data_IF_413883019426
#
_entry.id   IF_413883019426
#
_cell.length_a   1.000
_cell.length_b   1.000
_cell.length_c   1.000
_cell.angle_alpha   90.00
_cell.angle_beta   90.00
_cell.angle_gamma   90.00
#
_symmetry.space_group_name_H-M   'P 1'
#
loop_
_entity.id
_entity.type
_entity.pdbx_description
1 polymer ?
#
# COMPACT_ATOMS: atom_id res chain seq x y z
N UNK A 1 3.44 -27.99 9.98
CA UNK A 1 3.94 -27.57 9.10
C UNK A 1 2.88 -27.28 8.08
N UNK A 2 2.29 -26.38 8.12
CA UNK A 2 1.14 -25.71 6.74
C UNK A 2 2.06 -24.86 5.92
N UNK A 3 2.12 -25.78 4.62
CA UNK A 3 3.06 -25.60 3.70
C UNK A 3 2.11 -23.81 3.35
N UNK A 4 2.69 -22.91 3.62
CA UNK A 4 1.86 -21.41 3.06
C UNK A 4 1.44 -21.53 1.16
N UNK A 5 0.55 -21.69 0.70
CA UNK A 5 -0.29 -21.90 -0.60
C UNK A 5 0.12 -20.70 -0.88
N UNK A 6 1.30 -20.36 -1.82
CA UNK A 6 1.24 -18.86 -2.51
C UNK A 6 0.80 -18.40 -3.38
N UNK A 7 -0.98 -18.29 -3.19
CA UNK A 7 -2.35 -18.60 -4.02
C UNK A 7 -2.24 -17.24 -4.38
N UNK A 8 -2.33 -16.88 -5.71
CA UNK A 8 -2.39 -15.75 -6.17
C UNK A 8 -3.74 -15.04 -5.51
N UNK A 9 -3.45 -13.29 -5.16
CA UNK A 9 -5.23 -13.12 -4.39
C UNK A 9 -5.83 -12.03 -5.61
N UNK A 10 -6.87 -12.45 -5.88
CA UNK A 10 -7.59 -11.07 -6.22
C UNK A 10 -8.52 -9.99 -5.67
N UNK A 11 -8.80 -9.48 -6.05
CA UNK A 11 -9.94 -8.31 -5.20
C UNK A 11 -10.29 -8.80 -4.05
N UNK A 12 -11.39 -9.80 -4.37
CA UNK A 12 -12.20 -10.54 -3.89
C UNK A 12 -11.50 -11.24 -2.44
N UNK A 13 -10.85 -11.77 -2.72
CA UNK A 13 -9.84 -12.50 -1.77
C UNK A 13 -9.18 -11.58 -1.06
N UNK A 14 -8.92 -10.78 -1.34
CA UNK A 14 -8.18 -9.43 -0.43
C UNK A 14 -9.42 -8.94 0.83
N UNK A 15 -10.37 -8.56 -0.09
CA UNK A 15 -11.48 -8.21 0.83
C UNK A 15 -11.78 -9.41 1.77
N UNK A 16 -11.88 -10.33 1.29
CA UNK A 16 -12.55 -11.66 2.19
C UNK A 16 -11.55 -11.69 3.61
N UNK A 17 -9.82 -11.57 3.55
CA UNK A 17 -8.86 -12.06 4.61
C UNK A 17 -9.21 -10.16 5.47
N UNK A 18 -9.41 -9.23 4.34
CA UNK A 18 -9.38 -8.06 5.32
C UNK A 18 -10.85 -8.32 6.33
N UNK A 19 -12.29 -8.59 5.92
CA UNK A 19 -13.16 -9.41 6.85
C UNK A 19 -12.70 -10.28 7.67
N UNK A 20 -12.14 -10.67 7.75
CA UNK A 20 -11.69 -12.11 8.10
C UNK A 20 -11.16 -11.48 10.01
N UNK A 21 -10.59 -10.86 9.23
CA UNK A 21 -9.40 -9.80 10.63
C UNK A 21 -10.51 -8.79 11.37
N UNK A 22 -11.42 -8.35 10.58
CA UNK A 22 -12.13 -7.25 11.27
C UNK A 22 -13.46 -8.55 11.92
N UNK A 23 -13.75 -9.34 11.57
CA UNK A 23 -14.86 -10.34 12.61
C UNK A 23 -13.79 -11.14 13.34
N UNK A 24 -12.63 -11.66 13.28
CA UNK A 24 -12.21 -12.26 14.71
C UNK A 24 -11.74 -11.01 15.72
N UNK A 25 -11.65 -9.74 15.62
CA UNK A 25 -11.42 -8.73 16.56
C UNK A 25 -12.75 -8.40 16.97
N UNK A 26 -13.65 -8.62 16.40
CA UNK A 26 -15.18 -8.13 16.82
C UNK A 26 -15.28 -9.15 17.93
N UNK A 27 -15.07 -10.34 18.43
CA UNK A 27 -15.13 -11.54 18.93
C UNK A 27 -14.24 -11.22 20.07
N UNK A 28 -13.28 -10.34 20.25
CA UNK A 28 -12.34 -10.19 21.08
C UNK A 28 -13.18 -9.17 22.10
N UNK A 29 -12.87 -8.99 23.71
CA UNK A 29 -13.21 -7.79 24.22
C UNK A 29 -12.15 -6.86 24.37
N UNK A 30 -12.53 -5.65 23.24
CA UNK A 30 -11.30 -4.70 23.43
C UNK A 30 -11.76 -3.32 23.70
N UNK A 31 -11.08 -2.77 24.49
CA UNK A 31 -11.02 -0.93 24.95
C UNK A 31 -11.42 -0.40 24.08
N UNK A 32 -11.25 -0.36 22.66
CA UNK A 32 -11.46 0.83 22.00
C UNK A 32 -12.30 0.33 20.87
N UNK A 33 -13.02 1.42 20.40
CA UNK A 33 -13.91 1.36 19.54
C UNK A 33 -13.93 0.81 18.21
N UNK A 34 -12.94 1.61 17.84
CA UNK A 34 -12.00 0.97 16.10
C UNK A 34 -10.83 0.86 16.12
N UNK A 35 -10.25 0.17 15.35
CA UNK A 35 -8.82 0.02 15.00
C UNK A 35 -8.79 0.35 13.69
N UNK A 36 -7.34 0.77 13.04
CA UNK A 36 -6.71 0.98 11.72
C UNK A 36 -5.85 0.48 11.09
N UNK A 37 -5.66 0.11 9.72
CA UNK A 37 -4.51 -0.53 8.78
C UNK A 37 -4.98 0.16 7.11
N UNK A 38 -3.81 0.36 7.23
CA UNK A 38 -3.30 0.84 5.53
C UNK A 38 -2.49 -0.26 5.15
N UNK A 39 -3.75 -0.31 3.46
CA UNK A 39 -2.93 -1.20 2.89
C UNK A 39 -1.76 -0.52 2.13
N UNK A 40 -0.55 -1.19 1.88
CA UNK A 40 0.12 -0.92 0.76
C UNK A 40 0.18 -2.07 -0.33
N UNK A 41 1.45 -1.27 -1.10
CA UNK A 41 2.25 -2.31 -2.86
C UNK A 41 0.97 -2.98 -3.31
N UNK A 42 1.40 -3.52 -4.03
CA UNK A 42 0.50 -4.40 -5.20
C UNK A 42 -1.09 -4.37 -4.74
N UNK A 43 -1.08 -4.87 -3.64
CA UNK A 43 -2.41 -5.49 -2.75
C UNK A 43 -3.34 -4.40 -2.92
N UNK A 44 -2.48 -2.96 -2.60
CA UNK A 44 -3.33 -1.43 -2.69
C UNK A 44 -4.05 -1.25 -4.17
N UNK A 45 -2.89 -1.60 -5.44
CA UNK A 45 -3.49 -1.19 -6.24
C UNK A 45 -4.58 -2.00 -7.27
N UNK A 46 -4.76 -3.40 -6.33
CA UNK A 46 -5.55 -4.45 -6.92
C UNK A 46 -7.32 -3.38 -6.12
N UNK A 47 -7.08 -3.22 -4.97
CA UNK A 47 -8.14 -2.77 -4.46
C UNK A 47 -8.76 -1.61 -5.02
N UNK A 48 -8.11 -0.31 -5.42
CA UNK A 48 -7.59 1.09 -6.05
C UNK A 48 -8.58 0.31 -7.58
N UNK A 49 -8.28 -0.80 -8.23
CA UNK A 49 -8.87 -1.09 -9.20
C UNK A 49 -8.09 -0.44 -10.17
N UNK A 50 -6.58 -0.50 -10.17
CA UNK A 50 -5.86 -0.20 -11.40
C UNK A 50 -4.63 -0.62 -11.36
N UNK A 51 -4.77 -2.00 -10.98
CA UNK A 51 -4.38 -3.31 -12.06
C UNK A 51 -5.35 -4.47 -11.52
N UNK A 52 -5.31 -5.43 -12.89
CA UNK A 52 -6.66 -6.36 -12.64
C UNK A 52 -5.44 -8.08 -12.47
N UNK A 53 -4.06 -7.80 -12.21
CA UNK A 53 -3.36 -9.07 -11.69
C UNK A 53 -3.62 -9.64 -10.65
N UNK A 54 -3.38 -10.90 -10.22
CA UNK A 54 -3.26 -10.88 -8.70
C UNK A 54 -2.12 -10.69 -8.04
N UNK A 55 -2.24 -10.77 -6.87
CA UNK A 55 -0.71 -10.45 -6.00
C UNK A 55 -0.61 -11.31 -5.04
N UNK A 56 0.43 -11.87 -4.78
CA UNK A 56 0.72 -12.98 -3.70
C UNK A 56 0.42 -12.67 -1.97
N UNK A 57 0.97 -11.37 -1.87
CA UNK A 57 1.60 -10.76 -0.37
C UNK A 57 -0.08 -9.37 -0.39
N UNK A 58 -0.87 -9.25 1.11
CA UNK A 58 -0.79 -8.24 1.07
C UNK A 58 -0.10 -6.88 2.27
N UNK A 59 0.71 -6.14 1.99
CA UNK A 59 1.45 -5.55 2.79
C UNK A 59 0.85 -4.22 3.31
N UNK A 60 0.93 -3.92 5.09
CA UNK A 60 0.45 -3.15 5.48
C UNK A 60 1.10 -2.24 6.20
N UNK A 61 0.81 -0.92 6.66
CA UNK A 61 2.03 -0.14 7.25
C UNK A 61 0.56 0.55 8.42
N UNK A 62 1.07 1.23 9.62
CA UNK A 62 0.64 2.18 10.62
C UNK A 62 -0.61 0.85 11.01
N UNK A 63 -0.25 -0.03 11.26
CA UNK A 63 -2.08 -1.09 12.08
C UNK A 63 -1.78 -0.81 13.60
N UNK A 64 -3.16 -0.89 13.99
CA UNK A 64 -2.73 -0.37 15.62
C UNK A 64 -2.28 -2.00 15.92
N UNK A 65 -1.99 -1.63 17.17
CA UNK A 65 -1.10 -2.83 17.82
C UNK A 65 -1.79 -4.05 18.03
N UNK A 66 -3.27 -3.99 18.83
CA UNK A 66 -4.36 -5.06 19.23
C UNK A 66 -4.75 -5.95 17.71
N UNK A 67 -4.48 -5.47 16.34
CA UNK A 67 -4.69 -6.45 15.58
C UNK A 67 -3.65 -7.19 14.64
N UNK A 68 -2.34 -6.69 14.96
CA UNK A 68 -1.30 -7.09 14.72
C UNK A 68 -1.17 -8.46 14.52
N UNK A 69 -1.63 -9.49 16.00
CA UNK A 69 -1.49 -10.95 15.52
C UNK A 69 -2.50 -11.39 14.83
N UNK A 70 -3.70 -10.83 14.00
CA UNK A 70 -4.24 -11.43 13.51
C UNK A 70 -3.88 -11.05 12.19
N UNK A 71 -3.32 -10.29 11.88
CA UNK A 71 -2.91 -9.17 10.79
C UNK A 71 -2.01 -10.72 10.20
N UNK A 72 -0.98 -11.10 11.14
CA UNK A 72 -0.01 -12.56 10.88
C UNK A 72 -0.88 -13.49 10.79
N UNK A 73 -1.86 -13.74 11.40
CA UNK A 73 -2.87 -14.99 10.80
C UNK A 73 -3.41 -15.18 9.61
N UNK A 74 -3.87 -14.00 9.09
CA UNK A 74 -4.04 -14.15 8.19
C UNK A 74 -3.42 -13.63 7.01
N UNK A 75 -1.53 -13.76 7.46
CA UNK A 75 -0.60 -13.51 6.19
C UNK A 75 -1.02 -12.05 5.81
N UNK A 76 -1.46 -11.28 6.90
CA UNK A 76 -0.87 -9.91 5.80
C UNK A 76 0.13 -9.21 6.57
N UNK A 77 1.51 -8.86 5.72
CA UNK A 77 3.00 -8.51 6.19
C UNK A 77 2.89 -7.10 6.64
N UNK A 78 3.29 -6.98 7.92
CA UNK A 78 3.92 -5.60 8.61
C UNK A 78 4.75 -5.29 8.63
N UNK A 79 5.83 -6.22 7.62
CA UNK A 79 7.35 -6.11 8.39
C UNK A 79 7.60 -5.19 6.63
N UNK A 80 7.19 -4.12 6.61
CA UNK A 80 7.66 -3.40 4.86
C UNK A 80 7.78 -1.71 5.70
N UNK A 81 8.10 -1.96 6.67
CA UNK A 81 9.15 -0.81 7.66
C UNK A 81 9.94 0.06 6.46
N UNK A 82 10.56 -0.46 5.71
CA UNK A 82 11.15 -0.06 4.77
C UNK A 82 10.48 1.05 3.71
N UNK A 83 9.29 0.78 3.50
CA UNK A 83 8.33 0.97 2.92
C UNK A 83 8.20 2.60 3.59
N UNK A 84 7.71 2.87 4.83
CA UNK A 84 7.38 3.81 5.14
C UNK A 84 8.44 5.05 4.68
N UNK A 85 9.91 4.60 4.43
CA UNK A 85 10.92 5.95 3.83
C UNK A 85 10.87 6.38 2.84
N UNK A 86 9.44 5.93 1.58
CA UNK A 86 9.35 5.99 0.25
C UNK A 86 8.07 6.57 0.31
N UNK A 87 7.58 7.55 1.42
CA UNK A 87 6.10 7.81 1.48
C UNK A 87 6.25 9.41 2.02
N UNK A 88 5.89 10.23 1.31
CA UNK A 88 5.97 11.49 1.95
C UNK A 88 5.45 11.79 3.28
N UNK A 89 5.56 12.46 4.10
CA UNK A 89 5.72 12.61 6.11
C UNK A 89 3.93 12.54 6.04
N UNK A 90 3.36 13.69 4.94
CA UNK A 90 1.64 13.83 5.12
C UNK A 90 0.94 12.54 4.46
N UNK A 91 1.20 11.84 4.36
CA UNK A 91 0.54 10.17 3.42
C UNK A 91 -0.43 10.19 4.07
N UNK A 92 -0.86 10.29 5.30
CA UNK A 92 -1.97 10.15 6.10
C UNK A 92 -2.96 11.12 6.20
N UNK A 93 -2.54 12.12 5.29
CA UNK A 93 -3.56 13.12 4.85
C UNK A 93 -4.40 13.41 3.25
N UNK A 94 -3.78 11.87 2.86
CA UNK A 94 -4.36 11.27 1.37
C UNK A 94 -4.94 9.79 1.18
N UNK A 95 -4.91 9.41 2.84
CA UNK A 95 -5.22 7.77 2.83
C UNK A 95 -6.98 7.77 2.15
N UNK A 96 -7.09 6.56 1.68
CA UNK A 96 -8.58 6.68 1.43
C UNK A 96 -9.19 5.33 1.98
N UNK A 97 -10.25 5.09 2.15
CA UNK A 97 -10.81 4.36 3.27
C UNK A 97 -11.25 3.03 1.90
N UNK A 98 -11.36 2.07 2.37
CA UNK A 98 -11.56 0.76 1.86
C UNK A 98 -13.26 0.53 1.87
N UNK A 99 -13.79 0.78 1.06
CA UNK A 99 -15.32 0.48 1.20
C UNK A 99 -16.20 -0.97 1.28
N UNK A 100 -16.02 -1.14 2.79
CA UNK A 100 -16.16 -3.09 3.15
C UNK A 100 -16.93 -2.60 4.27
N UNK A 101 -17.81 -3.62 4.71
CA UNK A 101 -19.14 -3.38 5.93
C UNK A 101 -18.08 -3.71 6.81
N UNK A 102 -16.98 -3.08 7.53
CA UNK A 102 -16.12 -3.70 8.72
C UNK A 102 -17.05 -2.86 10.01
N UNK A 103 -16.97 -3.58 11.25
CA UNK A 103 -17.63 -3.20 12.72
C UNK A 103 -16.15 -2.68 13.66
N UNK A 104 -15.38 -3.13 13.49
CA UNK A 104 -14.35 -3.04 14.28
C UNK A 104 -12.79 -2.62 13.97
N UNK A 105 -12.50 -2.85 12.75
CA UNK A 105 -11.21 -2.53 11.99
C UNK A 105 -11.67 -1.96 10.60
N UNK A 106 -11.11 -0.69 10.58
CA UNK A 106 -11.09 0.28 9.18
C UNK A 106 -9.91 0.24 8.66
N UNK A 107 -10.17 -0.34 7.14
CA UNK A 107 -9.21 -0.40 6.20
C UNK A 107 -8.97 0.63 5.43
N UNK A 108 -7.93 1.47 5.19
CA UNK A 108 -7.86 2.26 4.36
C UNK A 108 -6.40 1.22 2.91
N UNK A 109 -6.19 2.48 1.92
CA UNK A 109 -4.96 2.94 0.92
C UNK A 109 -3.66 3.75 1.17
N UNK A 110 -3.11 4.13 1.08
CA UNK A 110 -2.61 5.16 0.31
C UNK A 110 -3.09 5.50 -0.70
N UNK A 111 -2.81 7.18 -1.21
CA UNK A 111 -3.28 7.45 -2.70
C UNK A 111 -2.39 6.54 -3.59
N UNK A 112 -3.39 6.78 -5.36
CA UNK A 112 -2.46 6.01 -5.96
C UNK A 112 -0.97 6.76 -6.55
N UNK A 113 -0.67 8.26 -6.22
CA UNK A 113 0.52 9.26 -6.56
C UNK A 113 1.38 8.46 -5.17
N UNK A 114 0.94 8.27 -3.72
CA UNK A 114 1.93 7.85 -2.65
C UNK A 114 2.53 6.42 -3.23
N UNK A 115 1.25 5.68 -3.42
CA UNK A 115 1.75 4.55 -4.16
C UNK A 115 2.99 4.27 -5.08
N UNK A 116 2.93 4.93 -6.32
CA UNK A 116 3.84 5.45 -7.70
C UNK A 116 5.00 5.90 -7.30
N UNK A 117 5.11 6.73 -6.02
CA UNK A 117 6.64 7.57 -5.32
C UNK A 117 6.96 6.44 -4.59
N UNK A 118 6.23 5.54 -4.17
CA UNK A 118 7.27 4.18 -3.36
C UNK A 118 7.66 3.59 -4.52
N UNK A 119 7.16 2.90 -5.19
CA UNK A 119 7.41 2.15 -6.41
C UNK A 119 8.57 3.08 -7.71
N UNK A 120 8.62 4.23 -7.46
CA UNK A 120 9.79 4.61 -8.39
C UNK A 120 11.35 5.03 -7.70
N UNK A 121 10.86 4.80 -5.91
CA UNK A 121 12.19 4.36 -4.70
C UNK A 121 12.41 3.30 -5.39
N UNK A 122 12.05 2.31 -5.87
CA UNK A 122 11.95 0.87 -5.31
C UNK A 122 12.40 0.11 -6.89
N UNK A 123 11.95 -0.04 -7.98
CA UNK A 123 11.96 0.14 -9.22
C UNK A 123 12.06 -1.57 -9.78
N UNK A 124 11.72 -2.32 -8.80
CA UNK A 124 12.02 -3.67 -8.84
C UNK A 124 10.69 -3.84 -10.32
N UNK A 125 10.61 -5.03 -11.19
CA UNK A 125 10.31 -5.19 -12.28
C UNK A 125 8.74 -5.33 -12.34
N UNK A 126 8.11 -5.62 -11.17
CA UNK A 126 6.97 -5.76 -10.91
C UNK A 126 6.49 -3.96 -10.56
N UNK A 127 7.09 -3.31 -9.81
CA UNK A 127 7.20 -1.87 -9.69
C UNK A 127 7.05 -1.12 -10.82
N UNK A 128 8.18 -1.56 -11.95
CA UNK A 128 7.74 -1.29 -13.19
C UNK A 128 6.60 -1.70 -13.99
N UNK A 129 6.17 -2.66 -13.75
CA UNK A 129 4.75 -3.29 -14.69
C UNK A 129 4.11 -2.02 -13.85
N UNK A 130 3.45 -2.51 -12.88
CA UNK A 130 2.94 -1.40 -12.24
C UNK A 130 2.69 0.19 -12.15
N UNK A 131 3.39 0.79 -12.77
CA UNK A 131 3.48 2.08 -13.02
C UNK A 131 3.01 2.61 -14.89
N UNK A 132 4.02 1.44 -15.32
CA UNK A 132 3.54 0.99 -16.99
C UNK A 132 1.84 0.99 -17.22
N UNK A 133 1.21 0.35 -16.31
CA UNK A 133 -0.28 -0.47 -16.29
C UNK A 133 -1.22 1.58 -16.71
N UNK A 134 -1.28 0.72 -18.22
CA UNK A 134 -1.90 2.01 -18.33
C UNK A 134 -3.40 2.68 -17.64
N UNK A 135 -3.94 1.85 -16.89
CA UNK A 135 -5.45 2.50 -15.48
C UNK A 135 -4.47 3.65 -14.71
N UNK A 136 -2.85 3.01 -14.10
CA UNK A 136 -2.42 3.38 -13.27
C UNK A 136 -2.05 4.70 -13.82
N UNK A 137 -1.22 4.51 -14.96
CA UNK A 137 -0.40 5.95 -15.55
C UNK A 137 -1.54 7.16 -16.24
N UNK A 138 -3.08 6.09 -16.28
CA UNK A 138 -3.45 7.15 -16.85
C UNK A 138 -4.20 7.91 -15.67
N UNK A 139 -4.31 7.33 -14.38
CA UNK A 139 -5.07 7.78 -13.65
C UNK A 139 -4.53 9.13 -12.42
N UNK A 140 -2.87 9.04 -13.11
CA UNK A 140 -1.82 10.26 -12.19
C UNK A 140 -2.57 11.55 -12.31
N UNK A 141 -2.52 12.14 -11.16
CA UNK A 141 -2.31 13.46 -11.22
C UNK A 141 -0.90 13.99 -11.19
N UNK A 142 -0.50 14.13 -11.38
CA UNK A 142 0.90 14.33 -12.23
C UNK A 142 1.34 15.38 -11.41
N UNK A 143 0.33 16.73 -10.74
CA UNK A 143 1.03 17.62 -10.04
C UNK A 143 1.35 17.67 -8.98
N UNK A 144 0.25 16.46 -8.41
CA UNK A 144 0.22 16.15 -6.83
C UNK A 144 1.62 15.37 -7.28
N UNK A 145 1.96 14.35 -8.16
CA UNK A 145 3.36 13.66 -7.98
C UNK A 145 4.06 14.66 -7.92
N UNK A 146 4.65 15.39 -8.86
CA UNK A 146 5.66 16.66 -8.55
C UNK A 146 5.93 16.82 -7.14
N UNK A 147 5.07 17.25 -6.28
CA UNK A 147 5.24 18.04 -4.99
C UNK A 147 5.69 16.46 -4.05
N UNK A 148 4.96 15.67 -4.16
CA UNK A 148 5.20 14.33 -3.79
C UNK A 148 6.84 13.90 -3.90
N UNK A 149 7.32 14.00 -5.14
CA UNK A 149 8.49 13.49 -5.56
C UNK A 149 9.57 15.08 -4.37
N UNK A 150 9.15 15.83 -4.92
CA UNK A 150 10.33 17.06 -4.30
C UNK A 150 10.13 16.47 -2.75
N UNK A 151 9.05 16.76 -2.01
CA UNK A 151 9.04 16.33 -0.71
C UNK A 151 10.00 15.04 -0.44
N UNK A 152 9.63 14.00 -0.89
CA UNK A 152 10.47 12.55 -0.34
C UNK A 152 12.12 13.02 -0.90
N UNK A 153 12.31 13.71 -1.83
CA UNK A 153 13.68 13.75 -2.06
C UNK A 153 14.35 14.90 -1.39
N UNK A 154 13.61 15.95 -0.45
CA UNK A 154 13.85 16.63 0.85
C UNK A 154 14.34 15.69 1.76
N UNK A 155 13.40 14.73 2.23
CA UNK A 155 13.21 13.78 3.36
C UNK A 155 14.80 12.95 3.11
N UNK A 156 15.14 12.68 2.01
CA UNK A 156 16.70 11.81 1.79
C UNK A 156 17.73 12.10 2.08
N UNK A 157 18.22 11.01 3.07
CA UNK A 157 19.61 11.56 3.40
C UNK A 157 20.84 11.01 2.30
N UNK A 158 20.25 10.17 1.36
CA UNK A 158 21.26 9.82 0.35
C UNK A 158 20.99 10.33 -0.83
N UNK A 159 22.07 11.26 -1.21
CA UNK A 159 22.04 11.94 -2.30
C UNK A 159 22.04 10.79 -4.03
N UNK A 160 22.42 9.64 -3.48
CA UNK A 160 22.33 8.70 -4.86
C UNK A 160 20.59 8.51 -4.74
N UNK A 161 20.25 7.86 -3.68
CA UNK A 161 18.61 7.39 -3.64
C UNK A 161 17.89 8.70 -4.59
N UNK A 162 18.28 9.80 -3.87
CA UNK A 162 17.28 11.05 -4.61
C UNK A 162 17.84 11.19 -5.71
N UNK A 163 18.84 11.03 -6.56
CA UNK A 163 19.30 10.98 -7.71
C UNK A 163 18.50 9.92 -8.65
N UNK A 164 18.51 8.70 -7.93
CA UNK A 164 17.78 7.56 -8.64
C UNK A 164 16.31 7.96 -8.75
N UNK A 165 15.91 8.35 -7.72
CA UNK A 165 14.11 8.73 -7.76
C UNK A 165 13.61 9.86 -8.61
N UNK A 166 14.88 11.03 -8.86
CA UNK A 166 14.52 11.89 -9.95
C UNK A 166 14.66 11.61 -11.49
N UNK A 167 15.62 10.67 -11.39
CA UNK A 167 15.94 10.11 -12.89
C UNK A 167 14.40 9.26 -13.27
N UNK A 168 14.19 8.27 -12.43
CA UNK A 168 12.97 7.33 -12.58
C UNK A 168 11.65 8.10 -12.77
N UNK A 169 11.39 8.93 -12.06
CA UNK A 169 10.47 10.15 -12.39
C UNK A 169 10.31 10.73 -13.46
N UNK A 170 11.49 11.38 -14.23
CA UNK A 170 11.85 11.99 -15.01
C UNK A 170 11.44 11.30 -16.46
N UNK A 171 11.91 9.97 -16.29
CA UNK A 171 11.70 9.15 -17.79
C UNK A 171 10.39 9.07 -17.76
N UNK A 172 9.04 8.80 -16.74
CA UNK A 172 7.63 8.51 -16.83
C UNK A 172 7.15 10.09 -17.33
N UNK A 173 7.67 10.95 -16.68
CA UNK A 173 6.97 12.40 -16.80
C UNK A 173 7.25 13.01 -18.70
N UNK A 174 8.26 12.26 -18.73
CA UNK A 174 8.66 13.09 -20.80
C UNK A 174 7.64 11.95 -21.79
N UNK A 175 6.81 11.03 -21.20
CA UNK A 175 6.30 9.78 -21.94
C UNK A 175 4.78 10.25 -22.39
#
# INVERSE_FOLDING_TARGET
>A
MICGDNMEMNKAEIIKRLMSVDNDMSLLDTTADTYSCIIVGGSALVLLEKIYRSTHDIDSINASDEIKQLLEIYNINMNVSAYRINFPDDYLNRIIPIDIPTKKVKFYTVSLEDLVVSKLCSMRDKDVEDIENELVFKSLNWNLLDKLIDDVCYGMLSDFDRNALVINYNHYKER
#
